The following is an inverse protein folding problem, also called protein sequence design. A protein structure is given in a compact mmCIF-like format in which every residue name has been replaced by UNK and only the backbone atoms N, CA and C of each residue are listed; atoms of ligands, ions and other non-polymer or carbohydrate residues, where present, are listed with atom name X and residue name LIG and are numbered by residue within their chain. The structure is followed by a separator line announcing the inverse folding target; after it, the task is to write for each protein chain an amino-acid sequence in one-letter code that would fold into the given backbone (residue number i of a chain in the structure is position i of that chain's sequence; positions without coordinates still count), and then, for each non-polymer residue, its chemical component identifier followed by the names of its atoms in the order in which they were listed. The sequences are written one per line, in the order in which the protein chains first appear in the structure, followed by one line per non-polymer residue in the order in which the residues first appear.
data_IF_016160414522
#
_entry.id   IF_016160414522
#
_cell.length_a   1.000
_cell.length_b   1.000
_cell.length_c   1.000
_cell.angle_alpha   90.00
_cell.angle_beta   90.00
_cell.angle_gamma   90.00
#
_symmetry.space_group_name_H-M   'P 1'
#
loop_
_entity.id
_entity.type
_entity.pdbx_description
1 polymer ?
#
# COMPACT_ATOMS: atom_id res chain seq x y z
N UNK A 1 14.15 7.97 -6.43
CA UNK A 1 13.90 8.70 -5.04
C UNK A 1 12.11 8.37 -4.89
N UNK A 2 11.71 7.87 -4.52
CA UNK A 2 10.52 6.62 -4.44
C UNK A 2 9.66 7.81 -3.65
N UNK A 3 8.85 8.89 -4.38
CA UNK A 3 8.41 9.97 -3.86
C UNK A 3 7.27 9.81 -3.32
N UNK A 4 6.44 8.62 -3.22
CA UNK A 4 5.05 8.64 -2.96
C UNK A 4 5.24 7.95 -1.82
N UNK A 5 6.09 6.80 -1.21
CA UNK A 5 6.24 6.23 -0.24
C UNK A 5 6.22 6.66 1.22
N UNK A 6 5.17 6.44 2.03
CA UNK A 6 4.33 6.65 3.53
C UNK A 6 3.29 7.59 3.01
N UNK A 7 2.90 7.66 1.86
CA UNK A 7 1.34 8.69 1.92
C UNK A 7 0.27 7.85 1.37
N UNK A 8 -0.75 7.91 2.20
CA UNK A 8 -2.22 7.57 2.55
C UNK A 8 -2.72 8.11 1.40
N UNK A 9 -3.43 7.03 0.72
CA UNK A 9 -4.26 7.15 -0.59
C UNK A 9 -5.79 6.56 -0.07
N UNK A 10 -6.83 7.13 -1.19
CA UNK A 10 -7.84 6.19 -1.44
C UNK A 10 -7.60 5.12 -2.09
N UNK A 11 -8.41 3.78 -2.07
CA UNK A 11 -8.78 2.89 -2.80
C UNK A 11 -8.24 3.42 -3.96
N UNK A 12 -9.46 3.83 -4.14
CA UNK A 12 -9.77 4.34 -5.23
C UNK A 12 -8.84 4.83 -6.54
N UNK A 13 -8.47 5.97 -5.50
CA UNK A 13 -6.79 6.83 -6.08
C UNK A 13 -5.96 6.08 -6.55
N UNK A 14 -5.79 4.73 -5.41
CA UNK A 14 -4.87 3.66 -6.17
C UNK A 14 -5.19 3.11 -6.98
N UNK A 15 -6.73 2.60 -7.27
CA UNK A 15 -6.39 1.77 -8.56
C UNK A 15 -6.86 2.57 -9.96
N UNK A 16 -7.24 3.51 -10.17
CA UNK A 16 -7.09 4.89 -10.88
C UNK A 16 -6.39 5.04 -11.35
N UNK A 17 -5.10 4.64 -10.48
CA UNK A 17 -3.54 4.92 -11.11
C UNK A 17 -3.06 3.55 -12.00
N UNK A 18 -3.91 2.75 -11.66
CA UNK A 18 -2.59 1.19 -11.93
C UNK A 18 -3.97 0.45 -12.92
N UNK A 19 -3.88 -0.03 -14.28
CA UNK A 19 -4.43 -0.25 -15.08
C UNK A 19 -4.96 -2.12 -14.49
N UNK A 20 -3.73 -2.26 -13.74
CA UNK A 20 -4.17 -4.18 -13.20
C UNK A 20 -3.57 -3.97 -11.34
N UNK A 21 -4.78 -4.40 -10.75
CA UNK A 21 -4.70 -4.61 -9.31
C UNK A 21 -4.72 -6.10 -8.77
N UNK A 22 -3.49 -6.58 -8.44
CA UNK A 22 -3.64 -8.17 -7.87
C UNK A 22 -2.99 -7.83 -6.59
N UNK A 23 -4.47 -8.83 -5.70
CA UNK A 23 -3.84 -8.72 -4.30
C UNK A 23 -3.14 -10.13 -4.09
N UNK A 24 -1.85 -10.13 -3.66
CA UNK A 24 -0.76 -11.82 -3.37
C UNK A 24 -0.90 -12.05 -2.21
N UNK A 25 -1.38 -10.82 -1.26
CA UNK A 25 -1.59 -10.68 0.33
C UNK A 25 -2.67 -10.79 0.85
N UNK A 26 -3.45 -11.21 1.92
CA UNK A 26 -4.13 -10.11 2.74
C UNK A 26 -4.50 -8.46 2.84
N UNK A 27 -5.15 -8.06 2.26
CA UNK A 27 -4.80 -6.44 2.21
C UNK A 27 -3.40 -5.85 1.39
N UNK A 28 -2.38 -6.47 0.89
CA UNK A 28 -1.42 -5.96 0.31
C UNK A 28 -1.87 -6.35 -1.42
N UNK A 29 -1.74 -4.44 -1.91
CA UNK A 29 -2.42 -4.27 -3.37
C UNK A 29 -0.98 -4.19 -4.25
N UNK A 30 -1.13 -4.50 -5.49
CA UNK A 30 -0.11 -4.11 -6.54
C UNK A 30 -0.60 -3.70 -7.88
N UNK A 31 -0.67 -2.43 -7.65
CA UNK A 31 -0.79 -1.62 -9.03
C UNK A 31 -0.20 -1.67 -9.96
N UNK A 32 -0.49 -1.91 -11.22
CA UNK A 32 0.39 -1.65 -12.00
C UNK A 32 0.11 -0.39 -12.93
N UNK A 33 0.95 0.50 -12.97
CA UNK A 33 0.96 1.81 -13.90
C UNK A 33 1.32 1.67 -15.33
N UNK A 34 0.82 1.08 -15.77
CA UNK A 34 1.04 0.62 -17.59
C UNK A 34 1.41 1.54 -18.21
N UNK A 35 1.12 2.85 -17.88
CA UNK A 35 2.10 4.19 -18.89
C UNK A 35 2.95 4.73 -18.50
N UNK A 36 3.52 4.16 -16.60
CA UNK A 36 4.89 4.71 -16.88
C UNK A 36 5.43 3.17 -16.25
N UNK A 37 5.19 2.19 -16.58
CA UNK A 37 5.74 0.93 -16.30
C UNK A 37 6.21 0.44 -14.77
N UNK A 38 5.76 1.05 -14.07
CA UNK A 38 6.11 1.05 -12.87
C UNK A 38 4.62 0.65 -11.96
N UNK A 39 5.04 -0.44 -11.40
CA UNK A 39 4.10 -0.67 -10.36
C UNK A 39 4.51 -0.35 -8.51
N UNK A 40 3.25 0.21 -8.47
CA UNK A 40 2.64 0.80 -7.08
C UNK A 40 2.42 -0.72 -6.02
N UNK A 41 3.17 -0.53 -5.24
CA UNK A 41 2.73 -1.38 -3.94
C UNK A 41 2.42 -0.71 -2.69
N UNK A 42 0.78 -1.12 -2.17
CA UNK A 42 0.25 -0.26 -1.68
C UNK A 42 -0.27 -1.60 -0.54
N UNK A 43 -0.32 -0.87 0.76
CA UNK A 43 -1.30 -1.82 2.22
C UNK A 43 -2.47 -1.16 2.31
N UNK A 44 -3.02 -1.82 2.32
CA UNK A 44 -4.28 -1.59 2.53
C UNK A 44 -4.50 -1.65 4.53
N UNK A 45 -4.70 -0.60 4.79
CA UNK A 45 -4.58 -0.04 6.38
C UNK A 45 -5.92 -0.02 7.18
N UNK A 46 -7.02 -0.08 6.30
CA UNK A 46 -8.15 0.08 6.82
C UNK A 46 -9.49 0.42 6.04
N UNK A 47 -10.47 1.28 6.15
CA UNK A 47 -11.54 1.28 5.00
C UNK A 47 -11.65 2.19 4.02
N UNK A 48 -11.34 1.59 2.88
CA UNK A 48 -10.35 3.01 1.85
C UNK A 48 -9.74 3.72 2.01
N UNK A 49 -8.63 2.84 2.74
CA UNK A 49 -7.27 3.64 3.00
C UNK A 49 -6.39 2.70 2.67
N UNK A 50 -4.98 3.48 2.06
CA UNK A 50 -3.87 2.00 1.15
C UNK A 50 -2.58 3.51 1.73
N UNK A 51 -1.59 2.40 2.10
CA UNK A 51 -0.66 2.79 2.45
C UNK A 51 0.40 2.56 1.53
N UNK A 52 0.82 3.15 0.55
CA UNK A 52 1.53 3.43 -0.46
C UNK A 52 3.29 3.46 0.06
N UNK A 53 3.42 1.81 0.23
CA UNK A 53 5.06 1.35 1.01
C UNK A 53 5.72 1.59 -0.26
N UNK A 54 5.96 1.11 -1.57
CA UNK A 54 6.97 1.38 -2.15
C UNK A 54 6.24 1.69 -4.15
N UNK A 55 7.20 1.60 -4.61
CA UNK A 55 7.44 2.05 -6.34
C UNK A 55 8.39 0.74 -6.89
N UNK A 56 8.03 0.29 -7.85
CA UNK A 56 9.24 -0.63 -8.31
C UNK A 56 8.89 -0.97 -10.00
N UNK A 57 10.03 -1.01 -10.66
CA UNK A 57 9.83 -2.03 -11.99
C UNK A 57 9.27 -3.05 -12.24
N UNK A 58 8.95 -3.73 -13.10
CA UNK A 58 8.25 -5.22 -13.35
C UNK A 58 9.69 -5.77 -13.22
N UNK A 59 10.70 -5.65 -13.56
CA UNK A 59 11.77 -6.40 -12.97
C UNK A 59 12.21 -6.98 -11.53
N UNK A 60 12.04 -5.80 -10.74
CA UNK A 60 12.38 -5.52 -8.89
C UNK A 60 10.84 -5.58 -8.26
N UNK A 61 9.69 -5.57 -8.81
CA UNK A 61 8.12 -5.76 -8.22
C UNK A 61 8.14 -7.08 -7.43
N UNK A 62 8.70 -7.80 -8.14
CA UNK A 62 8.64 -9.32 -7.42
C UNK A 62 9.12 -9.58 -6.35
N UNK A 63 10.99 -9.05 -6.07
CA UNK A 63 11.82 -9.02 -5.28
C UNK A 63 11.11 -8.00 -3.85
N UNK A 64 10.43 -6.79 -4.85
CA UNK A 64 10.30 -5.89 -3.33
C UNK A 64 8.93 -6.28 -2.82
N UNK A 65 8.03 -6.80 -3.28
CA UNK A 65 6.77 -6.86 -2.28
C UNK A 65 7.18 -8.35 -1.46
N UNK A 66 7.88 -9.24 -2.10
CA UNK A 66 8.72 -10.34 -1.33
C UNK A 66 9.00 -9.80 -0.05
N UNK A 67 9.80 -8.90 0.15
CA UNK A 67 11.02 -8.27 1.27
C UNK A 67 9.86 -7.83 1.81
N UNK A 68 8.48 -6.97 1.87
CA UNK A 68 7.54 -6.49 2.34
C UNK A 68 6.40 -7.22 3.08
N UNK A 69 6.20 -8.24 2.72
CA UNK A 69 5.31 -9.78 3.06
C UNK A 69 5.40 -9.65 4.55
N UNK A 70 6.90 -9.66 5.41
CA UNK A 70 7.23 -10.08 6.43
C UNK A 70 6.83 -9.12 7.46
N UNK A 71 6.55 -7.89 7.00
CA UNK A 71 6.82 -6.56 7.36
C UNK A 71 4.97 -5.85 7.20
N UNK A 72 4.40 -6.57 6.67
CA UNK A 72 2.83 -6.51 6.64
C UNK A 72 2.11 -6.27 7.64
N UNK A 73 2.20 -7.32 8.71
CA UNK A 73 1.92 -7.39 10.17
C UNK A 73 1.90 -6.44 10.65
N UNK A 74 3.71 -6.23 11.28
CA UNK A 74 3.98 -4.87 12.01
C UNK A 74 3.03 -3.64 11.98
N UNK A 75 2.97 -3.00 10.12
CA UNK A 75 2.70 -2.22 9.66
C UNK A 75 1.21 -1.89 9.57
N UNK A 76 0.28 -2.91 9.96
CA UNK A 76 -0.92 -2.95 10.21
C UNK A 76 -1.47 -2.76 11.63
N UNK A 77 -0.73 -3.53 12.30
CA UNK A 77 -0.35 -3.26 13.79
C UNK A 77 -0.18 -1.89 14.17
N UNK A 78 0.60 -1.39 13.63
CA UNK A 78 0.89 0.29 13.78
C UNK A 78 -0.26 0.99 13.70
N UNK A 79 -0.74 1.31 12.07
CA UNK A 79 -2.03 2.06 11.71
C UNK A 79 -3.08 1.46 12.59
N UNK A 80 -3.44 -0.09 12.91
CA UNK A 80 -4.43 0.08 13.65
C UNK A 80 -4.77 0.60 14.97
N UNK A 81 -3.11 0.50 15.64
CA UNK A 81 -3.17 1.10 16.88
C UNK A 81 -3.56 2.75 16.41
N UNK A 82 -2.82 3.72 15.60
CA UNK A 82 -3.60 4.77 15.73
C UNK A 82 -4.84 5.41 14.95
N UNK A 83 -5.56 4.17 14.67
CA UNK A 83 -6.80 4.41 14.27
C UNK A 83 -7.64 4.47 15.64
N UNK A 84 -7.09 3.76 16.76
CA UNK A 84 -7.77 3.28 18.07
C UNK A 84 -7.42 4.42 18.95
N UNK A 85 -6.35 5.51 18.70
CA UNK A 85 -5.87 6.43 19.27
C UNK A 85 -6.56 7.95 18.79
N UNK A 86 -6.96 7.53 17.61
CA UNK A 86 -8.24 8.83 17.56
C UNK A 86 -9.70 8.89 17.59
N UNK A 87 -10.32 7.92 17.93
CA UNK A 87 -11.07 7.12 18.83
C UNK A 87 -11.40 7.89 20.28
N UNK A 88 -9.95 8.25 21.02
CA UNK A 88 -9.68 8.11 21.95
C UNK A 88 -9.72 9.59 22.82
N UNK A 89 -9.16 10.38 21.65
CA UNK A 89 -9.05 11.74 21.55
C UNK A 89 -10.56 12.75 21.60
N UNK A 90 -11.60 12.10 20.78
CA UNK A 90 -13.18 12.05 21.05
C UNK A 90 -13.48 12.58 22.08
N UNK A 91 -13.39 11.66 23.10
CA UNK A 91 -14.11 11.52 24.55
C UNK A 91 -13.32 12.22 25.58
#
# INVERSE_FOLDING_TARGET
MDYRQGKIVSKEEFLQNSSYVKEEYEGLLVGADVASGIYNIGLEIGENKVLLLAQADEGSVHQKYHELVPRIAEIQDMYAKEACLEVDRLL
#
